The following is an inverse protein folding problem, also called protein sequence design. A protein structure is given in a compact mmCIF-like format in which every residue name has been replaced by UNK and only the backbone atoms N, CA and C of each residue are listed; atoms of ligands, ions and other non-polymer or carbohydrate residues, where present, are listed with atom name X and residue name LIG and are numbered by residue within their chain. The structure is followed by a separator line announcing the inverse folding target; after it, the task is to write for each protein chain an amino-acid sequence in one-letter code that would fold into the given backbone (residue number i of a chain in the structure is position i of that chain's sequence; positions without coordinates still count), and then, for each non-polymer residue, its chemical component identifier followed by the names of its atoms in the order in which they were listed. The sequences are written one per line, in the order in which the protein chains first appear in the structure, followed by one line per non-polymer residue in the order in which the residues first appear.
data_IF_680436515897
#
_entry.id   IF_680436515897
#
_cell.length_a   1.000
_cell.length_b   1.000
_cell.length_c   1.000
_cell.angle_alpha   90.00
_cell.angle_beta   90.00
_cell.angle_gamma   90.00
#
_symmetry.space_group_name_H-M   'P 1'
#
loop_
_entity.id
_entity.type
_entity.pdbx_description
1 polymer ?
#
# COMPACT_ATOMS: atom_id res chain seq x y z
N UNK A 1 18.99 13.76 -14.09
CA UNK A 1 18.48 12.47 -13.24
C UNK A 1 18.73 13.14 -11.80
N UNK A 2 18.45 12.57 -10.97
CA UNK A 2 18.65 12.61 -9.42
C UNK A 2 19.21 11.37 -8.87
N UNK A 3 20.10 11.67 -7.82
CA UNK A 3 21.28 10.83 -7.41
C UNK A 3 20.66 10.55 -5.76
N UNK A 4 20.68 9.34 -5.29
CA UNK A 4 20.01 9.03 -3.71
C UNK A 4 21.33 8.17 -3.84
N UNK A 5 21.69 8.38 -2.23
CA UNK A 5 23.08 7.86 -1.49
C UNK A 5 22.09 7.48 -0.17
N UNK A 6 22.08 6.01 -0.02
CA UNK A 6 21.76 5.55 1.39
C UNK A 6 22.54 5.01 2.20
N UNK A 7 22.34 4.97 3.38
CA UNK A 7 23.55 4.50 4.22
C UNK A 7 22.89 3.08 5.26
N UNK A 8 23.16 2.16 4.44
CA UNK A 8 22.90 0.97 4.91
C UNK A 8 23.93 0.52 6.09
N UNK A 9 23.14 -0.86 7.15
CA UNK A 9 24.25 -1.14 7.96
C UNK A 9 25.07 -2.75 7.42
N UNK A 10 26.13 -2.43 7.90
CA UNK A 10 27.51 -2.81 6.87
C UNK A 10 27.23 -4.46 7.02
N UNK A 11 26.14 -5.27 7.79
CA UNK A 11 25.89 -6.65 7.51
C UNK A 11 24.77 -6.91 6.41
N UNK A 12 24.16 -5.67 6.15
CA UNK A 12 23.42 -5.69 4.80
C UNK A 12 24.18 -5.51 3.66
N UNK A 13 25.07 -4.67 3.69
CA UNK A 13 26.11 -4.76 2.55
C UNK A 13 26.88 -6.08 2.05
N UNK A 14 27.44 -6.26 3.40
CA UNK A 14 28.09 -7.62 3.30
C UNK A 14 27.71 -8.58 2.59
N UNK A 15 25.93 -8.89 3.11
CA UNK A 15 24.94 -10.05 2.23
C UNK A 15 24.67 -9.50 1.16
N UNK A 16 24.43 -8.26 0.99
CA UNK A 16 24.04 -7.99 -0.84
C UNK A 16 25.77 -8.59 -1.85
N UNK A 17 26.72 -8.51 -1.20
CA UNK A 17 28.14 -8.10 -1.88
C UNK A 17 28.50 -9.93 -2.17
N UNK A 18 27.67 -10.57 -1.73
CA UNK A 18 27.59 -11.77 -2.04
C UNK A 18 26.87 -12.67 -2.87
N UNK A 19 26.42 -11.49 -3.56
CA UNK A 19 25.11 -11.92 -5.03
C UNK A 19 25.56 -10.61 -6.00
N UNK A 20 26.50 -10.91 -6.77
CA UNK A 20 27.39 -9.89 -7.41
C UNK A 20 26.74 -9.81 -8.77
N UNK A 21 25.87 -11.18 -8.84
CA UNK A 21 24.77 -10.96 -10.10
C UNK A 21 23.80 -10.32 -10.12
N UNK A 22 23.36 -9.85 -9.08
CA UNK A 22 22.15 -8.83 -8.77
C UNK A 22 22.43 -7.36 -9.56
N UNK A 23 21.41 -6.79 -10.12
CA UNK A 23 21.80 -5.34 -9.91
C UNK A 23 20.90 -4.59 -9.12
N UNK A 24 21.54 -4.61 -7.90
CA UNK A 24 21.29 -4.18 -6.73
C UNK A 24 20.50 -2.76 -7.17
N UNK A 25 21.15 -1.86 -7.67
CA UNK A 25 20.86 -0.35 -7.94
C UNK A 25 19.42 -0.58 -8.75
N UNK A 26 19.14 -1.09 -10.01
CA UNK A 26 17.55 -1.69 -10.55
C UNK A 26 16.96 -2.36 -9.08
N UNK A 27 16.79 -2.93 -8.44
CA UNK A 27 16.27 -3.53 -7.37
C UNK A 27 15.41 -2.55 -6.41
N UNK A 28 16.52 -1.67 -6.00
CA UNK A 28 16.83 -0.48 -4.96
C UNK A 28 15.52 0.49 -6.31
N UNK A 29 15.46 1.28 -6.91
CA UNK A 29 14.94 1.77 -8.26
C UNK A 29 13.04 1.14 -8.14
N UNK A 30 13.22 -0.10 -8.16
CA UNK A 30 11.94 -0.48 -8.36
C UNK A 30 11.15 -0.49 -6.70
N UNK A 31 11.77 -0.77 -5.89
CA UNK A 31 11.37 -0.73 -4.75
C UNK A 31 11.00 0.56 -4.04
N UNK A 32 11.47 1.88 -4.61
CA UNK A 32 11.29 2.97 -4.37
C UNK A 32 10.09 3.90 -5.11
N UNK A 33 10.47 3.19 -6.65
CA UNK A 33 9.18 3.40 -7.15
C UNK A 33 7.83 3.01 -6.45
N UNK A 34 7.56 1.93 -6.14
CA UNK A 34 6.58 0.97 -5.55
C UNK A 34 6.10 1.42 -4.36
N UNK A 35 6.89 1.84 -3.45
CA UNK A 35 6.66 2.45 -2.42
C UNK A 35 6.41 3.97 -2.18
N UNK A 36 7.21 4.29 -3.50
CA UNK A 36 6.22 6.17 -3.80
C UNK A 36 4.61 5.69 -4.21
N UNK A 37 4.60 5.12 -5.02
CA UNK A 37 3.03 4.76 -5.72
C UNK A 37 2.38 4.23 -4.47
N UNK A 38 2.62 3.60 -3.74
CA UNK A 38 1.49 3.05 -2.40
C UNK A 38 1.34 4.39 -1.84
N UNK A 39 2.64 5.42 -1.53
CA UNK A 39 2.15 6.38 -0.67
C UNK A 39 1.29 7.19 -1.24
N UNK A 40 1.39 7.57 -2.75
CA UNK A 40 0.20 8.47 -3.37
C UNK A 40 -0.96 7.51 -3.51
N UNK A 41 -1.18 6.15 -4.06
CA UNK A 41 -2.40 5.47 -3.69
C UNK A 41 -2.79 5.65 -2.58
N UNK A 42 -2.59 5.89 -1.52
CA UNK A 42 -2.75 5.49 -0.09
C UNK A 42 -3.58 7.02 0.16
N UNK A 43 -3.02 8.45 -0.74
CA UNK A 43 -3.42 9.93 -0.69
C UNK A 43 -4.33 10.18 -1.24
N UNK A 44 -4.77 8.97 -2.80
CA UNK A 44 -5.50 9.43 -3.54
C UNK A 44 -6.89 8.61 -3.51
N UNK A 45 -7.68 9.49 -3.15
CA UNK A 45 -9.25 8.93 -3.31
C UNK A 45 -10.01 8.54 -4.71
N UNK A 46 -8.94 9.48 -5.31
CA UNK A 46 -9.51 9.25 -6.90
C UNK A 46 -9.20 7.54 -7.44
N UNK A 47 -7.81 8.12 -7.25
CA UNK A 47 -7.03 6.50 -7.32
C UNK A 47 -7.84 5.42 -6.91
N UNK A 48 -7.95 5.08 -5.49
CA UNK A 48 -8.82 4.25 -4.92
C UNK A 48 -9.59 3.60 -5.15
N UNK A 49 -10.93 4.76 -5.81
CA UNK A 49 -11.96 4.34 -6.36
C UNK A 49 -11.71 3.83 -7.17
N UNK A 50 -11.26 4.41 -8.70
CA UNK A 50 -10.79 3.96 -9.95
C UNK A 50 -10.84 1.98 -9.63
N UNK A 51 -9.58 2.48 -8.81
CA UNK A 51 -9.24 0.64 -8.77
C UNK A 51 -10.57 0.02 -8.46
N UNK A 52 -11.01 0.36 -6.96
CA UNK A 52 -11.96 -0.19 -6.95
C UNK A 52 -13.40 -0.38 -7.71
N UNK A 53 -13.62 0.40 -8.15
CA UNK A 53 -14.70 0.41 -9.58
C UNK A 53 -14.23 -0.73 -10.75
N UNK A 54 -13.04 -0.39 -10.76
CA UNK A 54 -12.47 -1.71 -11.77
C UNK A 54 -12.53 -2.83 -11.11
N UNK A 55 -12.34 -3.32 -9.71
CA UNK A 55 -12.88 -4.57 -9.29
C UNK A 55 -13.53 -4.88 -8.71
N UNK A 56 -14.58 -4.13 -8.72
CA UNK A 56 -16.02 -3.97 -8.52
C UNK A 56 -17.16 -4.70 -9.89
N UNK A 57 -16.37 -4.01 -11.29
CA UNK A 57 -16.83 -4.00 -12.51
C UNK A 57 -17.33 -5.50 -12.44
N UNK A 58 -17.18 -6.36 -12.41
CA UNK A 58 -17.63 -8.10 -12.53
C UNK A 58 -18.47 -8.45 -10.90
N UNK A 59 -18.46 -7.53 -10.45
CA UNK A 59 -19.01 -7.44 -8.68
C UNK A 59 -20.41 -8.51 -9.20
N UNK A 60 -21.16 -9.40 -8.04
CA UNK A 60 -22.49 -10.13 -8.39
C UNK A 60 -23.09 -9.55 -6.61
N UNK A 61 -22.67 -8.52 -5.92
CA UNK A 61 -22.87 -8.17 -4.59
C UNK A 61 -24.46 -7.55 -5.11
N UNK A 62 -25.13 -7.91 -4.44
CA UNK A 62 -26.64 -6.73 -4.79
C UNK A 62 -26.68 -5.63 -3.83
N UNK A 63 -27.45 -4.70 -4.26
CA UNK A 63 -27.93 -3.28 -2.80
C UNK A 63 -28.07 -3.71 -1.56
N UNK A 64 -28.55 -5.40 -1.22
CA UNK A 64 -28.60 -5.64 0.11
C UNK A 64 -27.81 -5.98 0.98
N UNK A 65 -26.50 -6.83 -0.19
CA UNK A 65 -24.99 -6.85 0.53
C UNK A 65 -24.40 -5.63 0.90
N UNK A 66 -24.67 -4.94 -0.22
CA UNK A 66 -23.84 -3.77 0.05
C UNK A 66 -23.58 -2.73 1.41
N UNK A 67 -25.59 -2.81 1.33
CA UNK A 67 -25.56 -2.26 2.48
C UNK A 67 -25.67 -2.95 4.52
N UNK A 68 -25.25 -4.07 3.99
CA UNK A 68 -24.85 -5.29 5.06
C UNK A 68 -23.43 -4.81 5.25
N UNK A 69 -22.30 -4.95 4.09
CA UNK A 69 -20.87 -4.41 4.28
C UNK A 69 -20.92 -3.06 4.65
N UNK A 70 -21.57 -2.23 4.94
CA UNK A 70 -21.97 -0.53 4.94
C UNK A 70 -21.90 -0.42 6.25
N UNK A 71 -22.67 -1.88 7.16
CA UNK A 71 -22.95 -1.72 8.46
C UNK A 71 -21.77 -1.84 8.77
N UNK A 72 -21.32 -3.37 9.01
CA UNK A 72 -19.95 -3.94 9.24
C UNK A 72 -18.73 -3.07 9.12
N UNK A 73 -18.94 -2.55 8.19
CA UNK A 73 -17.65 -1.38 8.01
C UNK A 73 -18.23 0.22 9.08
N UNK A 74 -19.16 0.26 9.38
CA UNK A 74 -19.58 1.68 10.25
C UNK A 74 -19.16 0.92 11.67
N UNK A 75 -19.37 -0.30 11.98
CA UNK A 75 -19.28 -0.78 12.82
C UNK A 75 -17.66 -0.92 13.37
N UNK A 76 -17.15 -1.15 12.89
CA UNK A 76 -15.59 -2.07 13.11
C UNK A 76 -15.04 -0.35 13.24
N UNK A 77 -15.23 0.40 12.42
CA UNK A 77 -14.81 2.05 12.29
C UNK A 77 -15.02 2.33 13.55
N UNK A 78 -16.25 2.19 14.25
CA UNK A 78 -16.69 3.08 15.67
C UNK A 78 -16.31 2.38 16.91
N UNK A 79 -15.68 1.35 16.58
CA UNK A 79 -14.89 0.42 17.41
C UNK A 79 -13.98 1.02 17.51
N UNK A 80 -12.81 0.90 16.67
CA UNK A 80 -11.66 1.43 16.60
C UNK A 80 -11.28 3.29 16.86
N UNK A 81 -12.35 3.66 16.83
CA UNK A 81 -12.05 4.88 17.20
C UNK A 81 -12.36 4.70 18.75
N UNK A 82 -13.07 4.33 19.53
CA UNK A 82 -13.57 4.22 21.00
C UNK A 82 -11.94 3.56 21.39
N UNK A 83 -11.56 2.77 20.82
CA UNK A 83 -9.81 2.07 21.30
C UNK A 83 -9.25 3.54 21.18
N UNK A 84 -9.16 4.17 20.83
CA UNK A 84 -8.23 5.33 20.04
C UNK A 84 -9.06 6.45 21.35
N UNK A 85 -9.71 5.92 21.83
CA UNK A 85 -10.24 7.21 22.84
C UNK A 85 -11.23 8.67 22.06
N UNK A 86 -11.53 8.59 20.67
CA UNK A 86 -11.57 9.37 19.61
C UNK A 86 -13.23 9.92 19.78
N UNK A 87 -13.92 8.97 20.14
CA UNK A 87 -15.36 9.00 20.95
C UNK A 87 -15.90 8.08 21.81
#
# INVERSE_FOLDING_TARGET
MAEVVISVPEDIKYRMEQFPGINWSGVFKEVIAAKTFEEEFKKSRKMQRAVLEGLASRSKLTGKDALELGKKINRGMAEELKEKGLV
#
